data_IF_848578470082
#
_entry.id   IF_848578470082
#
_cell.length_a   1.000
_cell.length_b   1.000
_cell.length_c   1.000
_cell.angle_alpha   90.00
_cell.angle_beta   90.00
_cell.angle_gamma   90.00
#
_symmetry.space_group_name_H-M   'P 1'
#
loop_
_entity.id
_entity.type
_entity.pdbx_description
1 polymer ?
#
# COMPACT_ATOMS: atom_id res chain seq x y z
N UNK A 1 16.07 32.19 -15.69
CA UNK A 1 15.82 31.23 -15.69
C UNK A 1 16.06 29.88 -14.69
N UNK A 2 15.11 29.53 -13.62
CA UNK A 2 15.23 28.60 -12.85
C UNK A 2 16.39 27.67 -13.01
N UNK A 3 17.37 27.29 -12.67
CA UNK A 3 18.48 26.51 -12.78
C UNK A 3 18.12 24.96 -12.21
N UNK A 4 17.39 25.08 -11.38
CA UNK A 4 16.59 24.01 -10.58
C UNK A 4 15.95 22.69 -11.56
N UNK A 5 15.19 23.02 -12.12
CA UNK A 5 14.47 22.29 -13.17
C UNK A 5 15.33 21.70 -14.31
N UNK A 6 16.45 21.66 -14.34
CA UNK A 6 17.69 21.12 -15.02
C UNK A 6 18.68 20.51 -14.48
N UNK A 7 18.81 20.65 -12.64
CA UNK A 7 19.38 19.90 -11.63
C UNK A 7 18.24 18.89 -11.63
N UNK A 8 17.27 19.07 -11.66
CA UNK A 8 16.15 17.92 -11.27
C UNK A 8 16.25 16.23 -11.67
N UNK A 9 16.31 16.44 -13.09
CA UNK A 9 16.65 15.68 -14.25
C UNK A 9 18.29 14.93 -14.18
N UNK A 10 19.34 15.37 -13.76
CA UNK A 10 20.56 15.37 -13.67
C UNK A 10 21.14 14.54 -11.55
N UNK A 11 20.51 15.42 -11.57
CA UNK A 11 20.80 15.22 -9.57
C UNK A 11 19.21 15.36 -9.10
N UNK A 12 18.63 14.31 -9.27
CA UNK A 12 17.41 14.53 -7.65
C UNK A 12 18.01 14.99 -6.24
N UNK A 13 18.86 14.58 -5.72
CA UNK A 13 18.64 14.64 -4.89
C UNK A 13 19.76 16.28 -4.32
N UNK A 14 20.46 16.61 -4.85
CA UNK A 14 21.06 17.75 -5.33
C UNK A 14 19.64 18.72 -5.69
N UNK A 15 19.09 18.66 -6.27
CA UNK A 15 17.74 19.51 -6.68
C UNK A 15 16.82 19.49 -5.40
N UNK A 16 16.34 18.31 -4.91
CA UNK A 16 16.02 18.04 -2.99
C UNK A 16 16.49 19.05 -2.31
N UNK A 17 17.87 18.45 -1.61
CA UNK A 17 18.35 19.68 -1.33
C UNK A 17 18.39 21.33 -1.23
N UNK A 18 18.70 21.14 -2.60
CA UNK A 18 18.63 22.51 -3.07
C UNK A 18 17.11 23.38 -2.44
N UNK A 19 16.30 22.86 -3.09
CA UNK A 19 14.53 23.18 -2.90
C UNK A 19 14.45 23.36 -1.03
N UNK A 20 14.92 22.71 -0.46
CA UNK A 20 14.35 22.41 0.99
C UNK A 20 14.86 23.64 1.62
N UNK A 21 16.49 24.31 1.18
CA UNK A 21 17.30 25.00 1.45
C UNK A 21 16.24 26.37 1.38
N UNK A 22 16.34 26.65 0.32
CA UNK A 22 15.48 27.55 -0.11
C UNK A 22 14.10 27.72 0.53
N UNK A 23 13.08 26.86 0.68
CA UNK A 23 12.09 26.94 1.33
C UNK A 23 11.97 26.85 2.91
N UNK A 24 13.69 26.89 3.59
CA UNK A 24 13.61 27.48 5.11
C UNK A 24 14.02 28.36 4.74
N UNK A 25 14.89 29.17 4.03
CA UNK A 25 14.99 30.31 3.84
C UNK A 25 13.88 31.27 3.58
N UNK A 26 12.78 30.59 2.70
CA UNK A 26 11.68 31.67 2.84
C UNK A 26 11.85 32.39 1.35
N UNK A 27 12.85 31.53 0.51
CA UNK A 27 12.81 32.05 -0.75
C UNK A 27 11.92 31.47 -2.02
N UNK A 28 10.40 31.70 -1.55
CA UNK A 28 9.62 30.96 -2.75
C UNK A 28 9.79 31.39 -4.11
N UNK A 29 10.48 32.33 -4.40
CA UNK A 29 10.64 32.76 -5.70
C UNK A 29 11.56 32.05 -6.55
N UNK A 30 12.18 31.56 -5.90
CA UNK A 30 13.61 30.32 -6.53
C UNK A 30 13.44 29.39 -6.17
N UNK A 31 12.19 28.74 -6.04
CA UNK A 31 11.91 26.95 -5.64
C UNK A 31 11.86 26.93 -6.79
N UNK A 32 11.91 25.53 -7.30
CA UNK A 32 11.12 24.92 -8.56
C UNK A 32 9.59 24.30 -8.14
N UNK A 33 8.91 25.17 -8.24
CA UNK A 33 7.27 25.03 -7.86
C UNK A 33 6.59 23.89 -8.54
N UNK A 34 7.02 23.48 -9.48
CA UNK A 34 6.29 22.80 -10.50
C UNK A 34 6.66 21.45 -9.74
N UNK A 35 7.88 21.03 -10.29
CA UNK A 35 8.40 19.50 -9.97
C UNK A 35 8.11 19.69 -8.25
N UNK A 36 8.42 20.17 -7.45
CA UNK A 36 7.21 19.72 -6.14
C UNK A 36 6.38 19.65 -6.01
N UNK A 37 6.10 20.21 -6.56
CA UNK A 37 4.18 20.25 -6.63
C UNK A 37 3.75 18.23 -6.56
N UNK A 38 4.29 18.07 -8.48
CA UNK A 38 5.02 16.76 -8.86
C UNK A 38 4.87 15.67 -7.49
N UNK A 39 6.08 16.07 -7.29
CA UNK A 39 6.80 15.03 -6.25
C UNK A 39 5.64 14.82 -4.89
N UNK A 40 5.28 15.89 -4.55
CA UNK A 40 4.41 15.76 -3.36
C UNK A 40 3.29 15.20 -3.77
N UNK A 41 2.36 15.34 -5.31
CA UNK A 41 1.42 14.10 -5.58
C UNK A 41 2.15 12.55 -5.80
N UNK A 42 2.95 12.71 -6.31
CA UNK A 42 3.56 11.06 -6.64
C UNK A 42 4.06 10.67 -5.39
N UNK A 43 4.21 11.50 -4.79
CA UNK A 43 4.25 10.51 -2.78
C UNK A 43 2.85 10.06 -2.42
N UNK A 44 2.03 11.41 -2.78
CA UNK A 44 0.83 11.07 -2.07
C UNK A 44 0.09 9.04 -2.90
N UNK A 45 0.42 9.60 -3.91
CA UNK A 45 -0.72 8.11 -5.22
C UNK A 45 0.78 7.20 -4.89
N UNK A 46 1.90 6.86 -4.27
CA UNK A 46 2.69 6.17 -3.89
C UNK A 46 2.92 5.66 -2.58
N UNK A 47 2.39 6.28 -1.55
CA UNK A 47 1.41 5.50 -0.60
C UNK A 47 0.22 5.06 -0.50
N UNK A 48 -0.78 5.80 -1.14
CA UNK A 48 -2.28 4.65 -1.74
C UNK A 48 -1.70 3.68 -2.69
N UNK A 49 -0.80 3.26 -3.51
CA UNK A 49 -0.17 2.08 -4.11
C UNK A 49 0.12 1.05 -3.24
N UNK A 50 0.58 1.60 -1.52
CA UNK A 50 1.72 0.66 -0.92
C UNK A 50 0.61 0.02 -0.26
N UNK A 51 -0.58 0.52 0.13
CA UNK A 51 -1.45 0.36 0.94
C UNK A 51 -2.52 -0.88 0.63
N UNK A 52 -2.91 -0.50 -0.98
CA UNK A 52 -2.98 -1.63 -1.61
C UNK A 52 -2.72 -2.70 -2.38
N UNK A 53 -1.55 -3.14 -2.23
CA UNK A 53 -0.37 -3.93 -2.46
C UNK A 53 -0.38 -4.33 -0.95
N UNK A 54 -0.11 -3.97 -0.10
CA UNK A 54 -0.30 -4.77 1.23
C UNK A 54 -1.55 -5.58 1.72
N UNK A 55 -2.92 -4.75 1.29
CA UNK A 55 -3.90 -5.53 1.34
C UNK A 55 -4.14 -6.54 0.46
N UNK A 56 -3.97 -6.79 -0.79
CA UNK A 56 -3.97 -7.86 -1.91
C UNK A 56 -3.30 -8.92 -1.10
N UNK A 57 -2.16 -8.28 -0.45
CA UNK A 57 -0.72 -9.74 -0.22
C UNK A 57 -1.89 -10.32 0.99
N UNK A 58 -2.57 -9.20 2.21
CA UNK A 58 -2.79 -9.73 3.46
C UNK A 58 -4.45 -10.68 2.84
N UNK A 59 -4.79 -10.21 1.98
CA UNK A 59 -6.08 -11.13 1.57
C UNK A 59 -5.87 -11.81 1.01
N UNK A 60 -4.84 -12.16 0.10
CA UNK A 60 -4.40 -13.51 -0.82
C UNK A 60 -4.12 -14.52 0.28
N UNK A 61 -3.68 -13.98 1.47
CA UNK A 61 -3.03 -15.27 2.23
C UNK A 61 -4.33 -15.44 3.29
N UNK A 62 -4.83 -14.45 3.11
CA UNK A 62 -6.35 -15.49 4.45
C UNK A 62 -7.20 -15.80 3.31
N UNK A 63 -7.28 -15.62 2.20
CA UNK A 63 -7.98 -16.33 1.67
C UNK A 63 -7.55 -17.94 1.56
N UNK A 64 -6.12 -18.12 1.17
CA UNK A 64 -5.44 -19.35 1.26
C UNK A 64 -5.60 -19.95 2.22
N UNK A 65 -5.52 -19.56 3.94
CA UNK A 65 -5.52 -19.88 5.21
C UNK A 65 -6.89 -20.56 5.30
N UNK A 66 -7.93 -19.21 4.56
CA UNK A 66 -9.41 -20.19 4.58
C UNK A 66 -9.43 -21.33 3.71
N UNK A 67 -9.19 -21.32 2.64
CA UNK A 67 -9.63 -22.71 1.32
C UNK A 67 -8.63 -23.50 1.44
N UNK A 68 -7.43 -23.36 2.08
CA UNK A 68 -6.68 -24.76 2.00
C UNK A 68 -5.84 -24.93 3.80
N UNK A 69 -6.65 -25.37 4.45
CA UNK A 69 -6.19 -25.63 5.80
C UNK A 69 -5.21 -26.73 5.82
N UNK A 70 -5.10 -27.94 5.09
CA UNK A 70 -4.01 -28.79 4.81
C UNK A 70 -3.11 -27.93 4.71
N UNK A 71 -2.98 -26.80 3.88
CA UNK A 71 -1.32 -26.19 3.12
C UNK A 71 -1.56 -24.71 4.24
N UNK A 72 -1.80 -24.89 5.45
CA UNK A 72 -1.46 -23.83 6.65
C UNK A 72 -0.02 -23.77 7.15
N UNK A 73 0.87 -22.94 6.60
CA UNK A 73 2.33 -23.29 7.26
C UNK A 73 2.84 -21.78 8.19
N UNK A 74 3.94 -21.81 8.66
CA UNK A 74 4.43 -20.75 9.26
C UNK A 74 4.96 -19.62 8.26
N UNK A 75 5.12 -19.98 7.21
CA UNK A 75 5.80 -19.25 5.99
C UNK A 75 4.33 -18.07 6.11
N UNK A 76 3.03 -18.65 6.04
CA UNK A 76 1.71 -18.28 5.16
C UNK A 76 1.14 -17.06 6.81
N UNK A 77 1.65 -17.67 7.41
CA UNK A 77 1.76 -17.21 9.05
C UNK A 77 2.54 -15.92 9.18
N UNK A 78 3.77 -16.12 9.05
CA UNK A 78 4.46 -14.78 8.82
C UNK A 78 4.21 -13.70 7.96
N UNK A 79 4.16 -14.38 6.69
CA UNK A 79 3.19 -13.23 5.64
C UNK A 79 2.13 -12.18 6.40
N UNK A 80 1.37 -13.26 6.86
CA UNK A 80 0.11 -12.41 7.42
C UNK A 80 0.71 -11.30 8.12
N UNK A 81 1.25 -11.61 9.20
CA UNK A 81 1.72 -10.77 10.31
C UNK A 81 2.80 -9.67 9.98
N UNK A 82 3.61 -9.85 9.02
CA UNK A 82 4.39 -8.65 8.07
C UNK A 82 3.97 -8.07 7.04
N UNK A 83 2.59 -8.12 6.56
CA UNK A 83 1.29 -7.38 6.15
C UNK A 83 0.41 -6.45 6.87
N UNK A 84 -0.25 -7.05 8.23
CA UNK A 84 -0.58 -6.09 9.18
C UNK A 84 0.22 -5.43 9.54
N UNK A 85 1.70 -6.12 10.07
CA UNK A 85 2.34 -4.76 10.64
C UNK A 85 2.80 -3.70 10.07
N UNK A 86 3.03 -3.88 8.55
CA UNK A 86 3.11 -2.76 7.65
C UNK A 86 1.92 -1.91 7.02
N UNK A 87 0.80 -2.48 7.25
CA UNK A 87 -0.34 -1.67 6.93
C UNK A 87 -0.39 -0.91 8.17
N UNK A 88 -0.62 -1.32 9.71
CA UNK A 88 -0.98 -0.53 10.52
C UNK A 88 0.27 0.72 11.01
N UNK A 89 1.58 0.38 10.73
CA UNK A 89 2.51 1.44 10.22
C UNK A 89 2.26 2.44 9.62
N UNK A 90 1.73 1.95 8.11
CA UNK A 90 1.26 2.44 7.15
C UNK A 90 0.00 3.52 7.39
N UNK A 91 -0.58 3.36 8.05
CA UNK A 91 -2.08 3.78 8.77
C UNK A 91 -1.61 5.17 10.01
N UNK A 92 -0.75 4.41 10.67
CA UNK A 92 0.05 5.49 11.87
C UNK A 92 0.29 6.87 10.70
N UNK A 93 1.80 6.26 10.45
CA UNK A 93 2.00 7.70 9.74
C UNK A 93 1.27 8.45 8.65
N UNK A 94 0.04 7.76 8.57
CA UNK A 94 -1.13 8.87 7.33
C UNK A 94 -2.05 8.49 8.09
N UNK A 95 -2.58 8.61 8.68
CA UNK A 95 -4.33 8.25 9.12
C UNK A 95 -5.24 8.79 8.15
N UNK A 96 -5.29 9.96 7.32
CA UNK A 96 -5.55 10.13 6.20
C UNK A 96 -6.12 9.10 5.30
N UNK A 97 -5.01 8.18 5.37
CA UNK A 97 -5.61 6.72 4.01
C UNK A 97 -6.81 6.11 3.80
N UNK A 98 -6.86 6.23 5.79
CA UNK A 98 -8.12 5.26 5.95
C UNK A 98 -9.60 6.21 5.28
N UNK A 99 -9.26 7.35 4.51
CA UNK A 99 -10.16 7.96 3.94
C UNK A 99 -10.36 7.00 2.68
N UNK A 100 -11.38 6.39 1.90
CA UNK A 100 -12.06 6.35 0.88
C UNK A 100 -11.81 4.70 0.87
N UNK A 101 -11.36 4.27 2.30
CA UNK A 101 -10.57 2.56 2.46
C UNK A 101 -11.83 1.58 1.71
N UNK A 102 -12.94 1.80 2.40
CA UNK A 102 -13.87 1.04 1.35
C UNK A 102 -13.97 0.32 0.22
N UNK A 103 -13.51 1.49 -0.52
CA UNK A 103 -13.18 1.66 -2.32
C UNK A 103 -12.29 0.71 -2.83
N UNK A 104 -11.04 1.01 -1.71
CA UNK A 104 -9.56 0.61 -1.79
C UNK A 104 -9.52 -0.79 -1.36
N UNK A 105 -10.25 -1.71 -0.34
CA UNK A 105 -10.66 -3.18 -0.11
C UNK A 105 -11.37 -3.74 -0.76
N UNK A 106 -12.21 -3.38 -1.71
CA UNK A 106 -12.94 -3.61 -2.46
C UNK A 106 -12.31 -4.21 -3.51
N UNK A 107 -11.25 -3.20 -4.20
CA UNK A 107 -10.26 -3.37 -5.41
C UNK A 107 -9.02 -4.07 -4.88
N UNK A 108 -8.34 -4.50 -3.55
CA UNK A 108 -7.06 -4.92 -3.35
C UNK A 108 -7.70 -6.67 -2.98
N UNK A 109 -9.14 -6.58 -2.88
CA UNK A 109 -9.73 -8.01 -2.53
C UNK A 109 -9.92 -8.76 -3.98
N UNK A 110 -10.63 -8.24 -4.77
CA UNK A 110 -10.95 -8.71 -5.96
C UNK A 110 -9.49 -9.15 -6.72
N UNK A 111 -8.07 -8.14 -6.60
CA UNK A 111 -6.97 -8.65 -6.94
C UNK A 111 -6.41 -9.82 -6.17
N UNK A 112 -6.54 -10.16 -4.89
CA UNK A 112 -6.21 -11.16 -4.40
C UNK A 112 -6.85 -12.11 -4.67
N UNK A 113 -8.06 -13.04 -4.98
CA UNK A 113 -9.01 -13.63 -5.14
C UNK A 113 -7.90 -13.90 -6.61
N UNK A 114 -7.31 -13.06 -7.14
CA UNK A 114 -6.69 -13.64 -8.54
C UNK A 114 -5.07 -14.53 -7.99
N UNK A 115 -4.29 -13.79 -6.91
CA UNK A 115 -3.48 -14.57 -6.41
C UNK A 115 -3.86 -15.84 -5.42
N UNK A 116 -4.82 -15.62 -4.91
CA UNK A 116 -4.81 -17.43 -4.19
C UNK A 116 -5.60 -17.96 -5.74
N UNK A 117 -6.29 -18.13 -6.20
CA UNK A 117 -6.59 -18.94 -7.43
C UNK A 117 -5.02 -19.44 -8.04
N UNK A 118 -4.37 -18.75 -8.67
CA UNK A 118 -3.08 -18.75 -9.00
C UNK A 118 -2.44 -19.64 -8.22
N UNK A 119 -1.98 -19.54 -6.87
CA UNK A 119 -1.33 -20.01 -5.88
C UNK A 119 -1.61 -21.43 -5.82
N UNK A 120 -3.05 -21.42 -5.48
CA UNK A 120 -3.89 -22.34 -4.61
C UNK A 120 -4.51 -23.43 -5.46
N UNK A 121 -4.52 -23.20 -7.03
CA UNK A 121 -5.16 -23.57 -8.04
C UNK A 121 -6.62 -23.92 -8.00
N UNK A 122 -7.47 -23.04 -7.03
CA UNK A 122 -8.98 -23.16 -6.78
C UNK A 122 -9.14 -22.31 -7.86
N UNK A 123 -10.61 -22.76 -8.49
CA UNK A 123 -11.44 -21.80 -9.02
C UNK A 123 -11.83 -20.48 -8.29
N UNK A 124 -11.56 -19.18 -9.36
CA UNK A 124 -12.06 -17.97 -8.76
C UNK A 124 -13.22 -18.18 -8.06
N UNK A 125 -14.04 -18.83 -8.65
CA UNK A 125 -15.74 -18.73 -8.42
C UNK A 125 -16.07 -19.90 -6.62
N UNK A 126 -15.52 -20.36 -6.13
CA UNK A 126 -15.23 -20.99 -4.98
C UNK A 126 -14.92 -19.76 -3.85
N UNK A 127 -14.25 -18.40 -3.97
CA UNK A 127 -14.07 -17.87 -3.41
C UNK A 127 -15.27 -16.72 -3.18
N UNK A 128 -15.57 -15.95 -2.01
CA UNK A 128 -16.83 -15.18 -2.16
C UNK A 128 -16.58 -13.91 -3.30
N UNK A 129 -17.63 -13.20 -3.67
CA UNK A 129 -17.70 -12.46 -4.26
C UNK A 129 -17.28 -10.92 -4.02
N UNK A 130 -17.82 -10.47 -2.91
CA UNK A 130 -17.19 -9.75 -2.08
C UNK A 130 -16.21 -9.86 -1.13
N UNK A 131 -15.20 -8.99 -0.50
CA UNK A 131 -14.31 -9.12 0.83
C UNK A 131 -15.03 -9.68 2.35
N UNK A 132 -15.05 -11.14 2.41
CA UNK A 132 -15.34 -11.35 3.41
C UNK A 132 -15.17 -10.59 5.17
N UNK A 133 -14.16 -10.11 4.70
CA UNK A 133 -13.44 -10.05 5.74
C UNK A 133 -13.48 -7.98 6.13
N UNK A 134 -13.98 -8.02 7.26
CA UNK A 134 -13.88 -6.63 7.89
C UNK A 134 -12.54 -5.99 7.76
N UNK A 135 -12.45 -5.10 7.88
CA UNK A 135 -10.71 -4.42 7.92
C UNK A 135 -9.86 -4.54 9.17
N UNK A 136 -10.67 -4.05 10.60
CA UNK A 136 -10.37 -4.45 11.34
C UNK A 136 -10.23 -5.88 12.18
N UNK A 137 -10.89 -6.72 11.88
CA UNK A 137 -10.90 -8.05 12.00
C UNK A 137 -9.68 -8.50 11.19
N UNK A 138 -9.49 -7.96 10.14
CA UNK A 138 -8.59 -8.63 9.04
C UNK A 138 -7.13 -8.22 8.88
N UNK A 139 -6.88 -7.05 10.02
CA UNK A 139 -5.71 -6.46 10.26
C UNK A 139 -5.67 -7.43 12.26
N UNK A 140 -6.35 -7.42 12.23
CA UNK A 140 -6.39 -8.14 13.92
C UNK A 140 -5.04 -9.45 14.08
N UNK A 141 -3.98 -9.14 14.88
CA UNK A 141 -3.40 -10.48 14.33
C UNK A 141 -3.52 -12.06 15.31
N UNK A 142 -4.66 -12.04 15.56
CA UNK A 142 -5.43 -13.50 16.48
C UNK A 142 -6.50 -13.27 15.81
N UNK A 143 -7.05 -12.58 13.97
CA UNK A 143 -7.39 -13.37 13.17
C UNK A 143 -7.53 -14.27 12.35
N UNK A 144 -8.06 -15.28 12.53
CA UNK A 144 -7.32 -16.26 11.24
C UNK A 144 -8.70 -16.91 10.85
N UNK A 145 -9.15 -16.33 9.52
CA UNK A 145 -10.48 -17.32 9.10
C UNK A 145 -10.63 -18.93 8.66
N UNK A 146 -11.73 -19.30 9.57
CA UNK A 146 -11.82 -20.44 9.50
C UNK A 146 -13.16 -21.06 7.82
N UNK A 147 -12.37 -22.44 7.82
CA UNK A 147 -12.99 -22.61 6.32
C UNK A 147 -14.68 -22.96 6.51
#
# INVERSE_FOLDING_TARGET
>A
MNNLAAVYDQDFYLWLCQNTELLREGRIEEIDIENIAEELDAMGKSQHRELLSRLRVLFAHLLKWQFQPDHRSGSWKGTILEQRYQIEQLLEMSPSLKHKMEQKISKAYNKAVGYAAAETGISKSVFPKTCPYVLEEALDEDFYPEA
#
